data_IF_251337557229
#
_entry.id   IF_251337557229
#
_cell.length_a   1.000
_cell.length_b   1.000
_cell.length_c   1.000
_cell.angle_alpha   90.00
_cell.angle_beta   90.00
_cell.angle_gamma   90.00
#
_symmetry.space_group_name_H-M   'P 1'
#
loop_
_entity.id
_entity.type
_entity.pdbx_description
1 polymer ?
#
# COMPACT_ATOMS: atom_id res chain seq x y z
N UNK A 1 -8.24 -22.28 -12.03
CA UNK A 1 -8.54 -20.78 -11.38
C UNK A 1 -6.94 -20.48 -11.47
N UNK A 2 -6.41 -19.43 -11.52
CA UNK A 2 -5.59 -18.72 -11.32
C UNK A 2 -4.66 -18.70 -10.20
N UNK A 3 -3.16 -18.90 -10.23
CA UNK A 3 -2.25 -18.43 -8.85
C UNK A 3 -2.74 -16.90 -8.71
N UNK A 4 -3.20 -16.41 -9.62
CA UNK A 4 -3.40 -14.75 -9.16
C UNK A 4 -4.29 -14.43 -8.62
N UNK A 5 -5.62 -15.49 -8.80
CA UNK A 5 -6.60 -15.23 -8.01
C UNK A 5 -6.72 -15.95 -6.60
N UNK A 6 -6.02 -16.62 -6.87
CA UNK A 6 -5.41 -17.43 -4.59
C UNK A 6 -4.72 -16.63 -4.34
N UNK A 7 -3.52 -15.97 -4.62
CA UNK A 7 -2.73 -15.44 -4.42
C UNK A 7 -3.28 -13.59 -3.71
N UNK A 8 -4.13 -13.38 -4.45
CA UNK A 8 -5.08 -12.34 -4.06
C UNK A 8 -5.72 -12.50 -2.43
N UNK A 9 -6.64 -13.71 -3.09
CA UNK A 9 -7.25 -13.97 -1.64
C UNK A 9 -6.49 -14.23 -0.48
N UNK A 10 -5.31 -14.69 -0.51
CA UNK A 10 -4.51 -14.90 0.20
C UNK A 10 -4.04 -13.59 1.13
N UNK A 11 -4.21 -12.49 0.17
CA UNK A 11 -3.06 -11.60 0.90
C UNK A 11 -4.82 -10.66 1.25
N UNK A 12 -6.15 -10.72 0.42
CA UNK A 12 -7.13 -10.16 1.86
C UNK A 12 -7.44 -10.51 2.56
N UNK A 13 -7.28 -12.32 3.04
CA UNK A 13 -7.46 -12.84 4.34
C UNK A 13 -6.47 -11.82 5.49
N UNK A 14 -5.20 -12.06 5.24
CA UNK A 14 -3.99 -11.53 5.70
C UNK A 14 -4.07 -10.09 5.85
N UNK A 15 -4.79 -9.50 5.30
CA UNK A 15 -4.86 -7.83 5.34
C UNK A 15 -6.09 -8.01 6.56
N UNK A 16 -7.33 -8.61 6.32
CA UNK A 16 -8.31 -8.40 7.63
C UNK A 16 -8.12 -9.09 9.00
N UNK A 17 -6.92 -10.12 8.67
CA UNK A 17 -6.44 -9.89 10.46
C UNK A 17 -5.72 -9.03 11.00
N UNK A 18 -5.28 -8.32 10.28
CA UNK A 18 -4.34 -7.81 10.49
C UNK A 18 -5.14 -6.56 11.01
N UNK A 19 -6.07 -5.64 10.25
CA UNK A 19 -6.77 -5.18 11.12
C UNK A 19 -7.82 -5.18 11.90
N UNK A 20 -7.63 -6.52 12.21
CA UNK A 20 -8.36 -7.29 13.28
C UNK A 20 -7.46 -6.88 14.67
N UNK A 21 -6.74 -6.79 14.66
CA UNK A 21 -5.16 -7.06 15.26
C UNK A 21 -5.04 -5.60 15.79
N UNK A 22 -5.08 -4.75 14.39
CA UNK A 22 -4.77 -3.73 14.91
C UNK A 22 -6.06 -2.63 15.27
N UNK A 23 -6.57 -3.73 15.66
CA UNK A 23 -8.44 -2.85 16.31
C UNK A 23 -8.72 -1.33 15.36
N UNK A 24 -8.31 -1.68 14.11
CA UNK A 24 -8.70 -0.84 13.06
C UNK A 24 -10.14 -0.79 12.46
N UNK A 25 -10.54 -0.26 11.90
CA UNK A 25 -12.14 0.08 11.32
C UNK A 25 -12.37 -1.18 10.66
N UNK A 26 -13.25 -2.15 11.06
CA UNK A 26 -13.83 -3.41 10.24
C UNK A 26 -14.18 -2.43 8.86
N UNK A 27 -14.67 -1.40 8.23
CA UNK A 27 -15.12 -1.15 7.12
C UNK A 27 -13.26 -0.51 6.03
N UNK A 28 -12.33 -0.28 7.18
CA UNK A 28 -11.28 -0.20 6.64
C UNK A 28 -11.21 -0.69 4.93
N UNK A 29 -11.13 0.05 4.07
CA UNK A 29 -10.44 -0.55 2.83
C UNK A 29 -9.08 -0.48 2.37
N UNK A 30 -8.39 -1.63 1.91
CA UNK A 30 -7.07 -0.99 1.23
C UNK A 30 -6.67 -1.56 -0.04
N UNK A 31 -6.60 -1.01 -0.78
CA UNK A 31 -6.16 -1.01 -2.53
C UNK A 31 -4.85 -1.79 -2.51
N UNK A 32 -5.32 -2.82 -2.43
CA UNK A 32 -3.87 -3.60 -2.57
C UNK A 32 -2.82 -4.14 -3.66
N UNK A 33 -3.76 -3.95 -4.65
CA UNK A 33 -2.92 -3.56 -6.21
C UNK A 33 -2.28 -2.34 -6.31
N UNK A 34 -3.10 -1.10 -6.07
CA UNK A 34 -2.51 -0.09 -5.67
C UNK A 34 -0.67 0.19 -4.95
N UNK A 35 -0.93 -0.68 -3.71
CA UNK A 35 -0.07 -0.24 -2.77
C UNK A 35 1.11 -1.50 -3.26
N UNK A 36 0.68 -2.37 -3.70
CA UNK A 36 1.80 -3.54 -4.83
C UNK A 36 2.22 -2.28 -5.61
N UNK A 37 1.85 -2.22 -6.49
CA UNK A 37 2.71 -1.52 -7.73
C UNK A 37 3.40 -0.57 -7.08
N UNK A 38 2.80 0.46 -5.75
CA UNK A 38 3.68 1.48 -5.78
C UNK A 38 4.91 1.10 -5.06
N UNK A 39 4.96 -0.09 -4.09
CA UNK A 39 5.83 -0.83 -3.61
C UNK A 39 6.95 -1.21 -4.66
N UNK A 40 6.74 -1.95 -5.50
CA UNK A 40 7.32 -2.62 -6.39
C UNK A 40 8.26 -1.27 -7.37
N UNK A 41 7.08 0.16 -7.59
CA UNK A 41 8.20 0.91 -8.42
C UNK A 41 9.26 1.40 -7.16
N UNK A 42 9.57 1.70 -6.06
CA UNK A 42 9.84 1.99 -5.82
C UNK A 42 11.15 0.96 -5.06
N UNK A 43 11.10 -0.14 -4.74
CA UNK A 43 12.10 -1.38 -4.86
C UNK A 43 12.75 -1.49 -5.95
N UNK A 44 12.03 -0.94 -7.24
CA UNK A 44 13.03 -0.70 -8.56
C UNK A 44 13.40 0.57 -8.71
N UNK A 45 12.85 1.78 -8.47
CA UNK A 45 13.50 2.59 -8.93
C UNK A 45 13.89 3.79 -7.53
N UNK A 46 14.41 3.14 -6.22
CA UNK A 46 15.04 3.75 -5.16
C UNK A 46 15.78 2.59 -4.68
N UNK A 47 14.99 1.87 -3.89
CA UNK A 47 16.15 0.55 -3.79
C UNK A 47 14.63 -0.38 -2.89
N UNK A 48 15.05 -2.04 -2.40
CA UNK A 48 14.25 -2.60 -1.72
C UNK A 48 13.68 -2.06 -0.48
N UNK A 49 14.94 -2.01 0.65
CA UNK A 49 14.58 -1.83 1.74
C UNK A 49 13.61 -0.40 1.93
N UNK A 50 13.61 0.67 0.64
CA UNK A 50 12.60 1.83 0.94
C UNK A 50 11.30 1.02 0.25
N UNK A 51 10.74 0.04 0.30
CA UNK A 51 9.28 -0.76 -0.22
C UNK A 51 8.58 -0.76 0.97
N UNK A 52 8.82 -1.18 2.01
CA UNK A 52 8.17 -1.18 3.05
C UNK A 52 8.20 -0.13 3.58
N UNK A 53 9.05 0.99 4.35
CA UNK A 53 9.36 2.29 4.73
C UNK A 53 8.37 3.09 3.88
N UNK A 54 7.89 3.09 2.29
CA UNK A 54 7.21 3.92 2.10
C UNK A 54 5.72 3.10 2.25
N UNK A 55 5.48 2.40 1.98
CA UNK A 55 4.29 1.55 2.81
C UNK A 55 4.03 2.14 4.00
N UNK A 56 4.54 2.06 5.47
CA UNK A 56 4.85 2.89 6.51
C UNK A 56 4.25 3.93 6.67
N UNK A 57 5.24 5.22 5.88
CA UNK A 57 4.79 6.34 5.75
C UNK A 57 3.67 6.66 4.80
N UNK A 58 3.19 6.45 3.77
CA UNK A 58 1.92 6.19 2.97
C UNK A 58 0.70 6.14 3.96
N UNK A 59 0.91 4.98 4.70
CA UNK A 59 -0.36 4.38 5.98
C UNK A 59 -0.19 5.55 7.16
N UNK A 60 0.77 6.34 7.43
CA UNK A 60 0.63 7.45 8.22
C UNK A 60 -0.25 8.83 7.85
N UNK A 61 0.28 8.68 6.73
CA UNK A 61 -0.11 9.84 6.12
C UNK A 61 -2.08 9.40 5.95
N UNK A 62 -2.21 8.09 5.55
CA UNK A 62 -3.42 8.22 4.63
C UNK A 62 -4.63 8.17 6.41
N UNK A 63 -3.81 7.95 7.68
CA UNK A 63 -4.69 7.75 8.77
C UNK A 63 -4.83 9.06 9.63
N UNK A 64 -4.18 10.38 8.29
CA UNK A 64 -3.93 11.77 9.47
C UNK A 64 -5.03 12.06 8.01
N UNK A 65 -5.70 11.46 7.04
CA UNK A 65 -6.12 12.29 6.47
C UNK A 65 -8.03 11.99 6.28
N UNK A 66 -8.39 13.22 6.84
CA UNK A 66 -10.29 12.81 6.94
C UNK A 66 -10.84 12.31 5.72
N UNK A 67 -10.33 12.20 4.66
CA UNK A 67 -11.11 11.72 3.31
C UNK A 67 -10.26 11.01 3.24
N UNK A 68 -10.46 9.99 2.45
CA UNK A 68 -9.90 9.00 1.49
C UNK A 68 -8.67 9.44 0.30
N UNK A 69 -7.98 9.68 0.51
CA UNK A 69 -6.63 10.71 -0.35
C UNK A 69 -5.74 9.52 -1.12
N UNK A 70 -5.78 8.00 -0.84
CA UNK A 70 -4.69 7.10 -1.17
C UNK A 70 -3.98 7.49 -2.53
N UNK A 71 -5.08 7.73 -3.41
CA UNK A 71 -4.63 7.67 -4.71
C UNK A 71 -3.80 8.86 -5.21
N UNK A 72 -4.29 10.02 -4.22
CA UNK A 72 -3.55 11.21 -4.20
C UNK A 72 -2.01 10.94 -3.46
N UNK A 73 -2.40 10.57 -2.61
CA UNK A 73 -0.69 10.36 -2.03
C UNK A 73 0.26 9.45 -2.75
N UNK A 74 -0.42 8.47 -3.26
CA UNK A 74 0.50 7.44 -4.46
C UNK A 74 0.82 8.42 -5.40
N UNK A 75 0.16 9.25 -5.61
CA UNK A 75 0.34 9.96 -7.02
C UNK A 75 1.89 10.47 -6.37
N UNK A 76 1.65 11.41 -5.59
CA UNK A 76 2.66 12.36 -5.30
C UNK A 76 4.15 11.53 -4.83
N UNK A 77 4.18 10.31 -4.46
CA UNK A 77 5.52 9.56 -3.90
C UNK A 77 5.79 8.94 -5.24
N UNK A 78 4.80 8.54 -6.67
CA UNK A 78 5.24 8.24 -7.87
C UNK A 78 6.32 9.67 -8.56
N UNK A 79 5.61 10.75 -8.05
CA UNK A 79 6.52 11.98 -8.85
C UNK A 79 7.50 11.89 -8.34
N UNK A 80 8.10 11.68 -6.57
CA UNK A 80 9.22 11.98 -6.27
C UNK A 80 10.29 10.10 -6.69
N UNK A 81 9.65 9.24 -7.31
CA UNK A 81 10.84 8.34 -7.99
C UNK A 81 11.09 8.40 -9.35
N UNK A 82 9.82 9.39 -9.91
CA UNK A 82 10.25 10.41 -11.58
C UNK A 82 11.55 11.00 -11.41
N UNK A 83 11.82 12.18 -10.21
CA UNK A 83 12.49 12.64 -10.47
C UNK A 83 13.67 11.86 -9.67
N UNK A 84 14.08 11.13 -8.76
CA UNK A 84 14.95 10.85 -7.95
C UNK A 84 15.30 9.84 -9.17
N UNK A 85 15.60 9.43 -10.31
CA UNK A 85 15.89 8.54 -10.90
C UNK A 85 16.85 9.26 -12.33
#
# INVERSE_FOLDING_TARGET
MSAKAEFESELNDWCRRVIEVLELNSSTKVDIPAILELTKEVAHGVARPAAPLTAYLLGLRDGLDQQNQTALRISQIQGLIDNSG
#
